data_IF_671181210426
#
_entry.id   IF_671181210426
#
_cell.length_a   1.000
_cell.length_b   1.000
_cell.length_c   1.000
_cell.angle_alpha   90.00
_cell.angle_beta   90.00
_cell.angle_gamma   90.00
#
_symmetry.space_group_name_H-M   'P 1'
#
loop_
_entity.id
_entity.type
_entity.pdbx_description
1 polymer ?
#
# COMPACT_ATOMS: atom_id res chain seq x y z
N UNK A 1 -13.54 5.35 -0.33
CA UNK A 1 -13.67 4.28 -0.95
C UNK A 1 -13.11 4.22 -2.08
N UNK A 2 -12.59 2.63 -2.60
CA UNK A 2 -12.27 2.86 -3.70
C UNK A 2 -12.46 2.98 -5.22
N UNK A 3 -11.76 3.72 -6.07
CA UNK A 3 -12.58 3.78 -7.34
C UNK A 3 -13.05 2.44 -7.86
N UNK A 4 -14.28 2.15 -8.65
CA UNK A 4 -14.57 1.06 -8.83
C UNK A 4 -13.52 0.54 -10.13
N UNK A 5 -12.69 1.64 -10.89
CA UNK A 5 -11.98 1.48 -11.93
C UNK A 5 -10.58 0.78 -11.44
N UNK A 6 -10.49 1.57 -10.66
CA UNK A 6 -9.32 0.79 -9.40
C UNK A 6 -9.09 -0.28 -8.75
N UNK A 7 -10.21 -0.98 -8.61
CA UNK A 7 -10.10 -2.40 -7.97
C UNK A 7 -9.47 -3.18 -8.60
N UNK A 8 -9.46 -3.33 -9.80
CA UNK A 8 -8.84 -4.55 -10.45
C UNK A 8 -7.06 -4.19 -9.99
N UNK A 9 -6.75 -2.97 -10.80
CA UNK A 9 -5.86 -2.59 -10.03
C UNK A 9 -5.17 -3.04 -8.87
N UNK A 10 -6.23 -2.23 -8.03
CA UNK A 10 -5.63 -2.83 -6.02
C UNK A 10 -5.21 -4.85 -5.55
N UNK A 11 -6.18 -5.10 -6.52
CA UNK A 11 -5.98 -6.44 -6.44
C UNK A 11 -5.08 -7.07 -6.97
N UNK A 12 -4.46 -6.54 -8.39
CA UNK A 12 -3.78 -6.71 -8.85
C UNK A 12 -2.54 -7.11 -7.89
N UNK A 13 -2.13 -5.71 -7.97
CA UNK A 13 -0.74 -5.05 -6.53
C UNK A 13 -0.18 -5.77 -5.61
N UNK A 14 -1.47 -6.00 -5.21
CA UNK A 14 -1.31 -7.17 -4.03
C UNK A 14 -1.07 -8.40 -4.52
N UNK A 15 -1.40 -8.65 -5.50
CA UNK A 15 -0.82 -10.13 -5.88
C UNK A 15 0.53 -10.50 -5.94
N UNK A 16 0.69 -9.25 -6.82
CA UNK A 16 2.42 -9.10 -7.25
C UNK A 16 3.18 -8.75 -6.40
N UNK A 17 3.01 -7.89 -5.08
CA UNK A 17 3.69 -7.41 -3.83
C UNK A 17 3.60 -8.94 -3.39
N UNK A 18 2.67 -9.99 -3.21
CA UNK A 18 2.94 -10.71 -2.35
C UNK A 18 4.00 -11.83 -3.01
N UNK A 19 3.08 -11.94 -3.90
CA UNK A 19 4.59 -12.76 -5.39
C UNK A 19 5.75 -11.91 -4.98
N UNK A 20 6.48 -11.10 -4.47
CA UNK A 20 7.72 -10.63 -4.38
C UNK A 20 8.32 -10.03 -5.94
N UNK A 21 7.17 -9.63 -6.59
CA UNK A 21 7.55 -9.14 -8.14
C UNK A 21 7.06 -7.98 -7.99
N UNK A 22 6.42 -6.82 -7.15
CA UNK A 22 7.34 -5.75 -6.49
C UNK A 22 7.95 -5.43 -5.55
N UNK A 23 8.97 -4.24 -5.94
CA UNK A 23 9.51 -3.67 -4.74
C UNK A 23 9.10 -2.88 -4.17
N UNK A 24 8.88 -2.81 -2.80
CA UNK A 24 8.60 -1.66 -2.00
C UNK A 24 9.48 -1.21 -1.39
N UNK A 25 9.79 0.35 -1.52
CA UNK A 25 10.73 1.06 -0.71
C UNK A 25 10.20 1.75 0.42
N UNK A 26 10.42 1.87 2.16
CA UNK A 26 10.04 2.38 2.57
C UNK A 26 10.02 4.35 2.58
N UNK A 27 8.76 5.12 2.68
CA UNK A 27 9.13 6.23 2.57
C UNK A 27 9.58 6.63 4.43
N UNK A 28 8.65 7.99 3.95
CA UNK A 28 8.86 9.13 5.42
C UNK A 28 7.75 8.33 5.93
N UNK A 29 7.63 8.14 7.64
CA UNK A 29 6.49 8.12 8.19
C UNK A 29 5.93 5.96 8.14
N UNK A 30 4.33 5.99 7.54
CA UNK A 30 3.57 5.06 7.68
C UNK A 30 3.44 4.85 6.06
N UNK A 31 4.71 5.52 5.59
CA UNK A 31 4.57 5.45 3.67
C UNK A 31 5.73 4.33 2.94
N UNK A 32 4.93 3.96 1.89
CA UNK A 32 5.77 3.03 1.15
C UNK A 32 5.50 3.55 -0.37
N UNK A 33 6.80 3.57 -1.57
CA UNK A 33 6.78 3.65 -2.40
C UNK A 33 7.43 2.36 -3.45
N UNK A 34 6.76 1.75 -4.65
CA UNK A 34 7.72 0.86 -5.95
C UNK A 34 7.54 1.77 -7.10
N UNK A 35 8.65 1.50 -7.85
CA UNK A 35 8.79 2.39 -8.97
C UNK A 35 8.51 1.10 -10.21
N UNK A 36 7.43 1.07 -11.12
CA UNK A 36 7.75 -0.30 -12.26
C UNK A 36 7.64 0.67 -13.51
N UNK A 37 8.79 0.54 -14.23
CA UNK A 37 8.96 1.68 -15.65
C UNK A 37 8.41 2.83 -15.26
N UNK A 38 7.47 3.71 -16.36
CA UNK A 38 7.20 4.83 -15.84
C UNK A 38 6.11 5.06 -15.27
N UNK A 39 5.89 3.88 -14.24
CA UNK A 39 4.61 3.98 -13.33
C UNK A 39 5.34 4.00 -11.46
N UNK A 40 5.11 5.40 -10.93
CA UNK A 40 5.36 5.48 -9.24
C UNK A 40 4.11 5.26 -8.72
N UNK A 41 4.25 3.88 -7.51
CA UNK A 41 2.83 3.73 -7.04
C UNK A 41 3.20 4.04 -5.59
N UNK A 42 2.51 5.06 -4.75
CA UNK A 42 2.50 5.48 -3.30
C UNK A 42 1.73 4.81 -2.71
N UNK A 43 1.54 4.27 -0.98
CA UNK A 43 0.73 4.32 -0.39
C UNK A 43 1.36 4.17 0.77
N UNK A 44 0.36 4.98 1.68
CA UNK A 44 0.45 5.51 3.09
C UNK A 44 -0.49 5.25 3.68
N UNK A 45 -0.82 5.08 5.06
CA UNK A 45 -1.66 4.93 6.54
C UNK A 45 -1.12 6.09 7.09
N UNK A 46 -2.21 6.73 7.77
CA UNK A 46 -2.46 7.57 8.99
C UNK A 46 -3.50 7.38 9.57
N UNK A 47 -3.64 7.99 11.29
CA UNK A 47 -4.65 7.69 11.69
C UNK A 47 -5.00 9.21 12.10
N UNK A 48 -5.87 10.04 12.22
CA UNK A 48 -6.85 10.90 12.38
C UNK A 48 -7.16 10.87 14.08
N UNK A 49 -6.54 11.28 14.34
CA UNK A 49 -6.58 11.63 16.02
C UNK A 49 -7.98 12.23 16.62
N UNK A 50 -8.16 13.27 15.72
CA UNK A 50 -9.67 13.78 16.13
C UNK A 50 -10.90 13.65 15.91
N UNK A 51 -10.76 12.76 14.95
CA UNK A 51 -11.82 11.54 14.33
C UNK A 51 -12.01 10.43 14.65
N UNK A 52 -10.83 10.18 15.35
CA UNK A 52 -10.48 8.31 15.65
C UNK A 52 -10.87 7.78 14.26
N UNK A 53 -10.16 8.23 12.89
CA UNK A 53 -10.00 7.30 11.59
C UNK A 53 -8.99 7.10 11.41
N UNK A 54 -8.88 5.95 10.70
CA UNK A 54 -7.65 5.07 9.99
C UNK A 54 -7.80 5.58 8.26
N UNK A 55 -6.82 5.49 8.06
CA UNK A 55 -6.47 6.44 6.40
C UNK A 55 -5.94 6.10 6.09
N UNK A 56 -5.80 5.24 4.72
CA UNK A 56 -5.39 4.55 3.84
C UNK A 56 -5.11 5.18 2.63
N UNK A 57 -4.01 5.84 2.18
CA UNK A 57 -3.72 6.73 0.85
C UNK A 57 -3.19 6.02 -0.07
N UNK A 58 -3.60 5.72 -1.49
CA UNK A 58 -2.80 5.14 -2.37
C UNK A 58 -2.78 6.70 -3.74
N UNK A 59 -1.67 6.56 -4.49
CA UNK A 59 -1.08 7.39 -5.54
C UNK A 59 -1.04 6.59 -6.45
N UNK A 60 -1.02 6.92 -7.62
CA UNK A 60 -0.37 5.80 -9.01
C UNK A 60 -0.41 7.12 -9.75
N UNK A 61 1.43 7.49 -10.11
CA UNK A 61 2.09 8.50 -11.04
C UNK A 61 2.14 7.89 -12.24
N UNK A 62 1.57 8.43 -13.38
CA UNK A 62 2.25 7.83 -14.96
C UNK A 62 2.50 9.06 -15.66
N UNK A 63 3.80 9.21 -16.36
CA UNK A 63 4.14 10.31 -17.09
C UNK A 63 3.20 11.93 -16.98
N UNK A 64 3.61 12.08 -15.27
CA UNK A 64 3.29 13.13 -14.76
C UNK A 64 2.18 13.15 -14.68
N UNK A 65 1.19 12.65 -14.64
CA UNK A 65 -0.38 12.35 -14.17
C UNK A 65 -0.58 11.43 -13.55
N UNK A 66 -1.06 11.93 -12.22
CA UNK A 66 -1.78 10.85 -10.64
C UNK A 66 -2.77 10.87 -10.84
N UNK A 67 -3.53 9.41 -10.68
CA UNK A 67 -4.33 9.12 -10.09
C UNK A 67 -4.29 8.83 -8.39
N UNK A 68 -4.88 9.19 -7.54
CA UNK A 68 -5.17 9.43 -6.23
C UNK A 68 -6.37 8.82 -5.45
N UNK A 69 -6.37 8.15 -4.33
CA UNK A 69 -7.65 7.96 -3.84
C UNK A 69 -7.47 7.54 -2.37
N UNK A 70 -8.08 8.15 -1.27
CA UNK A 70 -8.42 7.90 0.15
C UNK A 70 -8.94 6.30 0.56
N UNK A 71 -9.22 5.73 1.55
CA UNK A 71 -9.90 4.54 2.41
C UNK A 71 -9.77 5.18 3.64
N UNK A 72 -11.17 5.40 4.39
CA UNK A 72 -11.08 5.70 5.77
C UNK A 72 -11.84 4.18 6.66
N UNK A 73 -11.70 4.42 7.70
CA UNK A 73 -12.25 2.87 8.54
C UNK A 73 -13.03 2.25 8.64
N UNK A 74 -14.12 3.96 8.29
CA UNK A 74 -15.55 3.15 8.06
C UNK A 74 -15.84 3.56 6.36
N UNK A 75 -15.21 2.80 5.88
CA UNK A 75 -15.26 2.79 4.77
C UNK A 75 -15.53 0.89 3.80
N UNK A 76 -16.41 0.53 3.48
CA UNK A 76 -16.39 -1.38 3.32
C UNK A 76 -15.06 -1.67 2.25
N UNK A 77 -14.68 -0.95 1.78
CA UNK A 77 -13.17 -1.15 1.16
C UNK A 77 -12.07 -1.52 1.79
N UNK A 78 -12.14 -0.53 3.31
CA UNK A 78 -10.80 -0.99 3.83
C UNK A 78 -10.22 -1.73 3.87
N UNK A 79 -10.73 -3.28 4.13
CA UNK A 79 -10.22 -4.27 4.62
C UNK A 79 -9.25 -4.96 3.07
N UNK A 80 -9.58 -4.38 1.98
CA UNK A 80 -8.74 -4.43 0.82
C UNK A 80 -7.61 -3.38 0.50
N UNK A 81 -7.42 -2.22 1.50
CA UNK A 81 -6.21 -1.06 1.62
C UNK A 81 -5.47 -1.78 2.71
N UNK A 82 -6.11 -2.61 3.96
CA UNK A 82 -5.65 -2.87 5.13
C UNK A 82 -4.21 -4.19 4.39
N UNK A 83 -5.45 -5.27 4.16
CA UNK A 83 -4.87 -6.13 3.44
C UNK A 83 -3.09 -5.83 2.07
N UNK A 84 -3.36 -4.88 1.46
CA UNK A 84 -2.55 -4.71 0.70
C UNK A 84 -1.08 -3.78 1.19
N UNK A 85 -1.84 -2.72 2.44
CA UNK A 85 -0.91 -2.26 3.75
C UNK A 85 0.50 -3.02 3.97
N UNK A 86 -0.89 -4.10 4.36
CA UNK A 86 0.30 -5.17 5.52
C UNK A 86 1.25 -5.84 4.29
N UNK A 87 0.94 -6.42 3.47
CA UNK A 87 1.48 -7.30 2.18
C UNK A 87 2.99 -6.27 2.06
N UNK A 88 2.18 -5.34 1.50
CA UNK A 88 3.18 -4.08 1.24
C UNK A 88 4.16 -3.55 2.82
N UNK A 89 4.51 -3.69 3.87
CA UNK A 89 5.22 -3.66 5.05
C UNK A 89 6.32 -4.96 5.04
N UNK A 90 5.42 -6.19 5.16
CA UNK A 90 6.02 -7.39 5.03
C UNK A 90 7.14 -7.46 3.77
N UNK A 91 6.68 -6.80 2.70
CA UNK A 91 7.50 -7.08 1.36
C UNK A 91 9.03 -6.30 2.28
N UNK A 92 8.68 -4.46 2.20
CA UNK A 92 9.76 -3.69 2.25
C UNK A 92 10.72 -4.29 3.26
N UNK A 93 10.59 -4.82 4.22
CA UNK A 93 10.40 -5.16 5.88
C UNK A 93 12.28 -6.48 5.07
N UNK A 94 11.74 -7.48 4.26
CA UNK A 94 12.05 -8.44 3.63
C UNK A 94 11.60 -9.66 4.32
N UNK A 95 10.78 -10.56 4.13
CA UNK A 95 10.50 -11.97 5.04
C UNK A 95 12.01 -12.65 5.50
N UNK A 96 13.10 -12.39 4.90
CA UNK A 96 14.25 -13.21 4.99
C UNK A 96 14.69 -12.58 6.42
N UNK A 97 14.58 -11.81 6.90
CA UNK A 97 15.19 -10.57 7.86
C UNK A 97 14.33 -10.44 8.79
N UNK A 98 12.57 -10.88 8.99
CA UNK A 98 11.71 -11.06 9.84
C UNK A 98 11.89 -12.61 10.60
N UNK A 99 12.20 -13.57 9.49
CA UNK A 99 12.15 -14.76 10.08
C UNK A 99 13.44 -15.12 11.00
N UNK A 100 14.47 -14.35 10.47
CA UNK A 100 15.67 -14.37 11.17
C UNK A 100 15.44 -14.00 12.51
N UNK A 101 14.67 -12.93 12.68
CA UNK A 101 14.61 -12.11 14.35
C UNK A 101 13.80 -13.07 14.91
N UNK A 102 12.71 -13.44 14.34
CA UNK A 102 11.74 -14.43 14.89
C UNK A 102 12.18 -15.58 16.08
N UNK A 103 13.01 -16.24 14.92
CA UNK A 103 13.76 -17.33 15.52
C UNK A 103 15.00 -17.33 16.66
N UNK A 104 15.53 -16.01 17.02
CA UNK A 104 16.38 -15.63 17.89
C UNK A 104 16.26 -15.50 19.41
#
# INVERSE_FOLDING_TARGET
>A
MIPQSLKPFVNRLRQETDSGNVKWVGGAENSFFANHGAYTVYLSYSFDDDRELSVYKMSVTHQGQEAWFAVTSDEYDIQDMRDLYGSVTVSAAGFGNLATDFFK
#
